data_IF_869593033220
#
_entry.id   IF_869593033220
#
_cell.length_a   1.000
_cell.length_b   1.000
_cell.length_c   1.000
_cell.angle_alpha   90.00
_cell.angle_beta   90.00
_cell.angle_gamma   90.00
#
_symmetry.space_group_name_H-M   'P 1'
#
loop_
_entity.id
_entity.type
_entity.pdbx_description
1 polymer ?
#
# COMPACT_ATOMS: atom_id res chain seq x y z
N UNK A 1 9.68 -26.40 -1.46
CA UNK A 1 9.50 -26.17 -0.20
C UNK A 1 9.71 -24.52 0.11
N UNK A 2 10.68 -23.85 -0.59
CA UNK A 2 10.08 -22.53 -0.89
C UNK A 2 8.89 -21.66 -1.29
N UNK A 3 8.14 -22.31 -2.41
CA UNK A 3 7.08 -21.91 -3.18
C UNK A 3 6.08 -22.15 -1.88
N UNK A 4 5.79 -23.07 -1.07
CA UNK A 4 4.63 -23.52 0.07
C UNK A 4 4.75 -22.87 1.37
N UNK A 5 6.49 -22.23 1.32
CA UNK A 5 6.48 -20.99 2.59
C UNK A 5 5.42 -19.67 2.22
N UNK A 6 5.93 -19.37 0.78
CA UNK A 6 5.22 -18.07 0.33
C UNK A 6 3.62 -17.98 -0.02
N UNK A 7 3.48 -19.05 -0.60
CA UNK A 7 2.59 -19.70 -0.72
C UNK A 7 1.33 -19.14 0.44
N UNK A 8 1.81 -20.18 2.22
CA UNK A 8 1.17 -19.94 3.43
C UNK A 8 0.76 -18.49 3.60
N UNK A 9 2.35 -18.36 3.14
CA UNK A 9 2.20 -16.13 3.79
C UNK A 9 1.50 -15.76 3.05
N UNK A 10 1.31 -16.23 2.03
CA UNK A 10 0.09 -15.03 1.23
C UNK A 10 -1.44 -15.29 1.31
N UNK A 11 -1.75 -16.50 1.66
CA UNK A 11 -2.80 -16.95 2.43
C UNK A 11 -3.42 -16.29 4.04
N UNK A 12 -2.31 -16.19 4.30
CA UNK A 12 -2.44 -16.10 6.00
C UNK A 12 -2.62 -14.33 5.95
N UNK A 13 -1.57 -13.46 4.90
CA UNK A 13 -1.81 -12.51 5.05
C UNK A 13 -2.59 -11.33 4.46
N UNK A 14 -3.22 -12.51 3.66
CA UNK A 14 -4.35 -12.10 2.50
C UNK A 14 -6.28 -11.94 3.12
N UNK A 15 -5.89 -13.62 4.22
CA UNK A 15 -6.99 -13.60 4.96
C UNK A 15 -7.12 -13.00 6.19
N UNK A 16 -5.84 -12.11 6.56
CA UNK A 16 -5.45 -11.31 8.03
C UNK A 16 -6.05 -10.05 7.48
N UNK A 17 -5.71 -9.58 6.13
CA UNK A 17 -5.46 -8.25 5.74
C UNK A 17 -7.16 -7.92 5.54
N UNK A 18 -8.11 -8.77 4.70
CA UNK A 18 -9.33 -8.47 4.56
C UNK A 18 -10.43 -8.35 5.71
N UNK A 19 -10.12 -9.46 6.85
CA UNK A 19 -10.98 -9.44 7.62
C UNK A 19 -10.15 -7.70 8.77
N UNK A 20 -9.05 -7.27 8.49
CA UNK A 20 -9.07 -6.22 9.45
C UNK A 20 -9.06 -5.07 9.15
N UNK A 21 -9.16 -4.79 7.15
CA UNK A 21 -9.70 -3.67 6.66
C UNK A 21 -10.68 -3.58 6.64
N UNK A 22 -12.02 -4.94 6.05
CA UNK A 22 -12.89 -5.06 6.25
C UNK A 22 -13.52 -4.01 7.58
N UNK A 23 -13.32 -4.96 8.97
CA UNK A 23 -13.53 -4.12 9.89
C UNK A 23 -13.46 -2.84 10.18
N UNK A 24 -12.14 -2.05 9.57
CA UNK A 24 -11.49 -1.03 10.18
C UNK A 24 -12.72 0.40 9.16
N UNK A 25 -12.86 -0.47 8.06
CA UNK A 25 -14.30 -0.12 6.76
C UNK A 25 -15.62 0.18 7.56
N UNK A 26 -15.69 -0.76 8.47
CA UNK A 26 -17.19 -0.77 9.21
C UNK A 26 -17.07 0.72 10.20
N UNK A 27 -15.83 0.75 11.07
CA UNK A 27 -15.85 1.38 12.17
C UNK A 27 -15.48 2.42 12.01
N UNK A 28 -14.38 2.84 11.38
CA UNK A 28 -14.79 4.52 10.37
C UNK A 28 -15.77 4.74 10.16
N UNK A 29 -16.80 3.99 9.27
CA UNK A 29 -18.46 4.67 8.80
C UNK A 29 -18.90 4.82 10.07
N UNK A 30 -19.10 3.45 11.18
CA UNK A 30 -20.17 4.04 12.29
C UNK A 30 -19.37 4.27 13.54
N UNK A 31 -18.39 4.65 13.89
CA UNK A 31 -17.62 5.06 15.33
C UNK A 31 -16.99 6.30 14.89
N UNK A 32 -16.79 6.87 14.36
CA UNK A 32 -16.21 7.85 13.66
C UNK A 32 -16.92 9.27 14.55
N UNK A 33 -16.13 10.35 15.63
CA UNK A 33 -16.75 11.39 15.76
C UNK A 33 -16.79 12.27 14.58
N UNK A 34 -18.30 13.06 14.60
CA UNK A 34 -18.47 14.37 13.51
C UNK A 34 -17.45 15.16 13.63
N UNK A 35 -16.77 15.77 14.52
CA UNK A 35 -15.23 16.64 14.21
C UNK A 35 -14.02 16.18 13.58
N UNK A 36 -13.55 14.66 13.40
CA UNK A 36 -12.76 13.57 12.55
C UNK A 36 -13.39 13.50 11.54
N UNK A 37 -14.41 13.81 10.87
CA UNK A 37 -15.29 12.84 9.76
C UNK A 37 -14.14 12.94 8.18
N UNK A 38 -13.62 14.18 8.24
CA UNK A 38 -12.62 14.34 6.89
C UNK A 38 -11.47 13.19 7.04
N UNK A 39 -10.92 13.49 8.09
CA UNK A 39 -10.25 11.75 8.41
C UNK A 39 -10.47 10.51 8.08
N UNK A 40 -11.72 10.07 8.62
CA UNK A 40 -12.48 9.19 8.65
C UNK A 40 -12.24 8.91 6.98
N UNK A 41 -12.65 10.14 6.04
CA UNK A 41 -12.87 9.58 4.85
C UNK A 41 -11.54 9.42 4.15
N UNK A 42 -10.17 9.56 4.34
CA UNK A 42 -8.93 8.94 4.42
C UNK A 42 -8.63 7.30 4.89
N UNK A 43 -9.52 7.73 5.69
CA UNK A 43 -8.70 6.17 6.77
C UNK A 43 -9.75 4.84 5.72
N UNK A 44 -11.30 5.55 5.25
CA UNK A 44 -11.82 4.40 4.83
C UNK A 44 -11.65 4.12 3.07
N UNK A 45 -10.71 5.45 2.40
CA UNK A 45 -9.83 4.76 1.55
C UNK A 45 -8.66 4.19 1.78
N UNK A 46 -7.59 4.29 2.26
CA UNK A 46 -7.09 2.91 2.87
C UNK A 46 -7.78 1.71 3.46
N UNK A 47 -8.59 1.58 4.29
CA UNK A 47 -9.11 0.21 3.85
C UNK A 47 -9.82 -0.42 3.32
N UNK A 48 -10.38 0.48 2.03
CA UNK A 48 -11.21 -0.52 0.90
C UNK A 48 -9.84 -0.72 0.09
N UNK A 49 -8.96 0.34 -0.12
CA UNK A 49 -7.74 -0.11 -1.12
C UNK A 49 -6.70 -1.47 -0.56
N UNK A 50 -6.83 -1.17 0.51
CA UNK A 50 -5.93 -2.09 1.39
C UNK A 50 -6.58 -3.52 1.24
N UNK A 51 -8.07 -3.92 1.32
CA UNK A 51 -9.06 -4.81 1.85
C UNK A 51 -8.78 -5.35 -0.01
N UNK A 52 -8.85 -4.37 -1.28
CA UNK A 52 -8.76 -5.18 -2.15
C UNK A 52 -7.35 -5.45 -2.66
N UNK A 53 -6.69 -4.71 -2.45
CA UNK A 53 -4.93 -5.52 -1.89
C UNK A 53 -4.66 -6.83 -1.53
N UNK A 54 -5.35 -7.26 -0.42
CA UNK A 54 -5.62 -8.31 0.07
C UNK A 54 -6.25 -9.17 -0.10
N UNK A 55 -7.74 -8.44 -0.93
CA UNK A 55 -8.28 -9.63 -1.54
C UNK A 55 -7.83 -10.24 -2.77
N UNK A 56 -6.89 -9.37 -3.67
CA UNK A 56 -6.63 -10.07 -4.88
C UNK A 56 -5.03 -11.08 -4.69
N UNK A 57 -4.36 -10.59 -3.87
CA UNK A 57 -3.30 -11.20 -3.56
C UNK A 57 -3.76 -12.90 -3.00
N UNK A 58 -4.93 -13.44 -2.56
CA UNK A 58 -5.43 -14.33 -2.52
C UNK A 58 -5.62 -15.09 -3.62
N UNK A 59 -5.66 -14.49 -5.03
CA UNK A 59 -6.14 -15.00 -6.12
C UNK A 59 -4.94 -14.37 -7.15
N UNK A 60 -3.53 -15.38 -6.80
CA UNK A 60 -2.26 -15.62 -6.96
C UNK A 60 -2.11 -14.80 -8.94
N UNK A 61 -2.76 -15.02 -9.58
CA UNK A 61 -2.86 -14.67 -11.46
C UNK A 61 -3.93 -13.50 -11.83
N UNK A 62 -4.98 -13.63 -11.67
CA UNK A 62 -5.79 -12.57 -11.60
C UNK A 62 -6.00 -11.14 -11.60
N UNK A 63 -4.51 -11.32 -10.88
CA UNK A 63 -4.64 -9.70 -10.09
C UNK A 63 -3.74 -8.91 -10.31
N UNK A 64 -2.11 -9.63 -11.41
CA UNK A 64 -0.86 -8.49 -11.29
C UNK A 64 -0.94 -6.69 -11.74
N UNK A 65 -1.73 -6.82 -12.69
CA UNK A 65 -2.23 -5.15 -13.28
C UNK A 65 -2.97 -4.19 -11.99
N UNK A 66 -4.20 -5.22 -11.59
CA UNK A 66 -4.84 -4.52 -10.49
C UNK A 66 -3.89 -4.39 -8.76
N UNK A 67 -2.42 -5.11 -8.92
CA UNK A 67 -1.97 -5.19 -7.89
C UNK A 67 -1.35 -4.28 -8.32
N UNK A 68 -0.49 -4.06 -9.24
CA UNK A 68 0.27 -3.22 -9.26
C UNK A 68 -0.50 -1.56 -9.66
N UNK A 69 -1.58 -1.59 -9.81
CA UNK A 69 -2.42 -0.85 -9.87
C UNK A 69 -2.63 0.11 -7.99
N UNK A 70 -2.91 -0.54 -7.13
CA UNK A 70 -3.24 -0.63 -5.82
C UNK A 70 -2.18 0.07 -5.14
N UNK A 71 -0.93 -0.40 -5.26
CA UNK A 71 -0.20 -0.09 -4.68
C UNK A 71 0.98 1.07 -4.92
N UNK A 72 0.93 1.62 -5.78
CA UNK A 72 1.12 2.95 -6.16
C UNK A 72 -0.21 4.08 -5.66
N UNK A 73 -1.40 4.12 -5.75
CA UNK A 73 -2.68 4.58 -5.41
C UNK A 73 -2.47 4.55 -3.79
N UNK A 74 -2.26 3.87 -3.38
CA UNK A 74 -2.18 3.36 -1.43
C UNK A 74 -0.31 4.48 -1.35
N UNK A 75 0.27 4.26 -1.89
CA UNK A 75 1.70 5.15 -1.47
C UNK A 75 0.97 6.86 -1.26
N UNK A 76 0.58 7.34 -2.95
CA UNK A 76 0.01 8.40 -3.04
C UNK A 76 -1.32 8.67 -2.08
N UNK A 77 -1.85 8.50 -1.53
CA UNK A 77 -2.93 8.28 -0.60
C UNK A 77 -2.56 8.59 0.46
N UNK A 78 -1.30 7.96 1.01
CA UNK A 78 -0.25 7.95 2.42
C UNK A 78 0.33 9.21 2.65
N UNK A 79 0.43 10.11 1.42
CA UNK A 79 1.42 10.68 1.31
C UNK A 79 0.30 11.90 1.07
N UNK A 80 -0.96 12.21 0.84
CA UNK A 80 -2.01 13.09 0.99
C UNK A 80 -2.41 12.59 2.18
N UNK A 81 -2.45 11.75 2.84
CA UNK A 81 -2.76 11.70 4.07
C UNK A 81 -1.90 12.39 5.13
N UNK A 82 -0.76 12.39 5.00
CA UNK A 82 0.51 13.12 5.28
C UNK A 82 0.14 14.89 5.36
N UNK A 83 -0.30 15.01 4.46
CA UNK A 83 0.00 16.29 3.62
C UNK A 83 -1.30 17.18 4.21
N UNK A 84 -2.84 16.33 3.78
CA UNK A 84 -3.74 16.73 4.75
C UNK A 84 -3.85 16.81 6.30
N UNK A 85 -2.86 15.87 7.02
CA UNK A 85 -2.59 16.14 8.48
C UNK A 85 -2.25 17.72 8.76
N UNK A 86 -0.69 17.87 8.07
CA UNK A 86 0.03 19.03 8.16
C UNK A 86 -0.30 20.30 7.84
N UNK A 87 -1.60 20.44 6.95
CA UNK A 87 -2.16 21.43 6.35
C UNK A 87 -3.75 21.78 7.41
N UNK A 88 -4.27 20.95 8.08
CA UNK A 88 -5.09 21.27 8.73
C UNK A 88 -4.70 21.84 10.30
N UNK A 89 -3.14 21.60 10.53
CA UNK A 89 -2.63 22.76 11.49
C UNK A 89 -1.90 23.78 11.34
N UNK A 90 -2.52 24.27 10.17
CA UNK A 90 -2.27 25.97 9.46
C UNK A 90 -3.50 26.34 9.11
N UNK A 91 -4.75 25.63 8.52
CA UNK A 91 -6.11 25.84 7.83
C UNK A 91 -6.84 25.75 8.82
N UNK A 92 -8.54 25.92 8.07
CA UNK A 92 -9.24 25.09 8.52
C UNK A 92 -9.61 23.67 7.49
N UNK A 93 -10.64 22.60 8.42
CA UNK A 93 -10.50 21.48 7.34
C UNK A 93 -11.49 21.59 6.29
N UNK A 94 -10.97 21.42 5.20
CA UNK A 94 -11.30 21.08 3.80
C UNK A 94 -12.41 20.15 4.11
N UNK A 95 -13.84 20.54 3.06
CA UNK A 95 -14.89 19.98 3.15
C UNK A 95 -14.62 18.34 2.57
N UNK A 96 -15.70 17.43 2.73
CA UNK A 96 -15.90 16.56 2.44
C UNK A 96 -15.58 16.34 1.10
N UNK A 97 -16.40 16.75 -0.02
CA UNK A 97 -16.73 16.79 -1.27
C UNK A 97 -14.94 17.58 -1.82
N UNK A 98 -14.44 18.07 -1.64
CA UNK A 98 -13.01 18.23 -2.26
C UNK A 98 -12.18 17.55 -1.84
N UNK A 99 -11.81 16.93 -0.33
CA UNK A 99 -11.20 15.30 -0.38
C UNK A 99 -11.55 14.66 -1.17
N UNK A 100 -12.70 14.16 -1.00
CA UNK A 100 -13.19 13.08 -2.41
C UNK A 100 -12.68 13.50 -3.95
N UNK A 101 -12.80 15.18 -4.23
CA UNK A 101 -12.42 15.18 -5.71
C UNK A 101 -10.61 14.83 -5.83
N UNK A 102 -10.00 15.16 -4.67
CA UNK A 102 -8.72 15.30 -4.30
C UNK A 102 -7.97 13.30 -4.66
N UNK A 103 -8.95 12.77 -3.88
CA UNK A 103 -8.78 11.50 -3.70
C UNK A 103 -8.70 10.63 -5.26
N UNK A 104 -10.04 11.81 -5.72
CA UNK A 104 -9.90 10.83 -7.40
C UNK A 104 -8.95 11.54 -8.30
N UNK A 105 -8.28 12.62 -8.09
CA UNK A 105 -7.20 12.57 -9.22
C UNK A 105 -6.10 11.79 -8.97
N UNK A 106 -5.77 11.57 -7.82
CA UNK A 106 -4.55 11.05 -7.46
C UNK A 106 -4.87 9.70 -7.69
N UNK A 107 -6.08 8.86 -8.13
CA UNK A 107 -6.47 7.53 -8.01
C UNK A 107 -6.26 7.61 -10.04
N UNK A 108 -6.18 9.05 -10.13
CA UNK A 108 -5.90 8.71 -11.86
C UNK A 108 -4.78 8.07 -12.49
N UNK A 109 -3.37 8.37 -12.43
CA UNK A 109 -2.51 7.57 -13.21
C UNK A 109 -2.30 6.29 -12.95
N UNK A 110 -2.81 6.05 -10.60
CA UNK A 110 -2.69 4.47 -11.01
C UNK A 110 -3.83 3.84 -11.84
N UNK A 111 -4.93 4.10 -12.16
CA UNK A 111 -6.27 3.58 -12.90
C UNK A 111 -5.41 3.18 -14.47
N UNK A 112 -5.32 4.49 -14.86
CA UNK A 112 -4.03 4.87 -16.13
C UNK A 112 -3.42 3.56 -16.52
N UNK A 113 -2.92 3.20 -15.03
CA UNK A 113 -1.57 2.19 -15.20
C UNK A 113 -2.50 0.94 -15.49
N UNK A 114 -3.32 0.32 -14.73
CA UNK A 114 -3.73 -0.63 -14.53
C UNK A 114 -4.55 -1.35 -16.25
N UNK A 115 -5.16 -0.30 -16.63
CA UNK A 115 -5.49 0.10 -18.11
C UNK A 115 -4.87 -0.60 -19.19
N UNK A 116 -3.55 0.25 -19.46
CA UNK A 116 -2.62 -0.15 -20.45
C UNK A 116 -1.50 -0.86 -19.78
N UNK A 117 -1.38 -1.60 -18.91
CA UNK A 117 -0.40 -2.98 -17.62
C UNK A 117 -1.49 -4.45 -18.21
N UNK A 118 -2.79 -4.36 -18.09
CA UNK A 118 -3.74 -5.46 -17.99
C UNK A 118 -3.33 -6.24 -19.44
N UNK A 119 -3.43 -5.66 -20.15
CA UNK A 119 -2.98 -6.43 -21.61
C UNK A 119 -1.74 -7.03 -22.06
N UNK A 120 -1.20 -6.71 -21.21
CA UNK A 120 0.22 -7.27 -22.05
C UNK A 120 0.89 -8.27 -21.03
N UNK A 121 0.04 -8.69 -20.12
CA UNK A 121 0.32 -9.88 -19.30
C UNK A 121 -0.06 -10.88 -20.29
N UNK A 122 0.68 -12.17 -20.81
CA UNK A 122 0.66 -13.23 -21.38
C UNK A 122 0.28 -14.25 -20.29
N UNK A 123 -0.14 -15.54 -21.17
CA UNK A 123 -0.40 -16.53 -20.05
C UNK A 123 0.99 -17.68 -20.38
N UNK A 124 0.86 -18.68 -20.05
CA UNK A 124 1.91 -19.83 -20.39
C UNK A 124 2.34 -20.17 -21.18
N UNK A 125 1.51 -20.37 -22.46
CA UNK A 125 2.21 -20.36 -24.10
C UNK A 125 3.39 -19.83 -24.31
N UNK A 126 2.98 -18.76 -23.97
CA UNK A 126 4.08 -17.52 -24.74
C UNK A 126 4.69 -17.40 -23.38
N UNK A 127 4.69 -17.49 -22.13
CA UNK A 127 5.95 -16.84 -21.31
C UNK A 127 7.04 -18.23 -20.82
N UNK A 128 6.16 -19.41 -21.46
CA UNK A 128 7.01 -20.54 -20.94
C UNK A 128 8.36 -20.77 -21.61
N UNK A 129 8.82 -20.61 -22.87
CA UNK A 129 9.90 -20.87 -23.69
C UNK A 129 10.75 -19.35 -23.10
N UNK A 130 10.11 -17.86 -23.20
CA UNK A 130 10.92 -17.37 -22.61
C UNK A 130 11.71 -17.67 -21.27
N UNK A 131 10.88 -18.00 -20.47
CA UNK A 131 11.47 -18.66 -18.91
C UNK A 131 12.29 -19.48 -18.88
N UNK A 132 12.11 -20.44 -19.55
CA UNK A 132 13.33 -21.93 -19.74
C UNK A 132 14.13 -21.44 -20.49
N UNK A 133 14.28 -20.46 -21.83
CA UNK A 133 14.98 -19.86 -22.13
C UNK A 133 16.27 -18.93 -21.12
N UNK A 134 15.76 -17.99 -20.59
CA UNK A 134 16.42 -17.17 -19.59
C UNK A 134 17.18 -17.63 -18.28
N UNK A 135 15.68 -18.66 -17.50
CA UNK A 135 16.24 -18.72 -16.29
C UNK A 135 15.84 -20.68 -16.21
N UNK A 136 16.85 -21.02 -17.12
CA UNK A 136 16.54 -22.97 -17.26
C UNK A 136 16.44 -23.67 -16.30
N UNK A 137 17.53 -22.97 -14.69
CA UNK A 137 17.71 -23.46 -13.87
C UNK A 137 15.85 -23.67 -12.79
N UNK A 138 15.02 -22.99 -13.41
CA UNK A 138 14.26 -23.04 -12.39
C UNK A 138 12.95 -24.36 -12.76
N UNK A 139 13.37 -25.12 -14.14
CA UNK A 139 12.85 -26.30 -14.31
C UNK A 139 11.32 -26.38 -14.05
N UNK A 140 10.79 -24.80 -15.07
CA UNK A 140 9.16 -24.35 -14.90
C UNK A 140 8.24 -25.03 -15.77
N UNK A 141 8.99 -25.94 -17.01
CA UNK A 141 8.65 -27.06 -17.39
C UNK A 141 7.61 -28.24 -17.02
N UNK A 142 8.03 -28.62 -15.83
CA UNK A 142 7.83 -29.66 -14.84
C UNK A 142 6.55 -28.90 -13.57
N UNK A 143 6.44 -27.62 -13.83
CA UNK A 143 5.36 -27.46 -12.86
C UNK A 143 3.92 -27.02 -13.52
N UNK A 144 2.78 -27.66 -12.59
CA UNK A 144 1.71 -27.53 -13.54
C UNK A 144 0.77 -26.06 -12.73
N UNK A 145 1.27 -25.56 -12.24
CA UNK A 145 0.36 -24.64 -11.74
C UNK A 145 0.60 -22.99 -12.92
N UNK A 146 -0.08 -22.16 -12.51
CA UNK A 146 -0.87 -21.06 -13.64
C UNK A 146 0.87 -20.11 -13.67
N UNK A 147 0.95 -20.09 -14.86
CA UNK A 147 2.40 -19.47 -15.23
C UNK A 147 1.89 -18.10 -16.13
N UNK A 148 2.35 -17.03 -15.53
CA UNK A 148 2.12 -15.62 -16.92
C UNK A 148 3.03 -14.68 -16.29
N UNK A 149 3.06 -13.40 -17.37
CA UNK A 149 3.91 -12.34 -17.28
C UNK A 149 4.05 -11.90 -18.45
N UNK A 150 5.32 -11.12 -18.22
CA UNK A 150 5.71 -9.80 -19.57
C UNK A 150 6.42 -10.67 -20.85
N UNK A 151 6.48 -10.68 -21.94
CA UNK A 151 7.35 -11.08 -22.59
C UNK A 151 8.60 -9.99 -22.44
N UNK A 152 8.53 -8.69 -22.35
CA UNK A 152 9.40 -7.27 -22.46
C UNK A 152 9.03 -6.35 -21.32
N UNK A 153 10.20 -5.84 -20.80
CA UNK A 153 10.00 -4.28 -20.31
C UNK A 153 9.73 -3.22 -20.98
N UNK A 154 10.44 -3.52 -22.08
CA UNK A 154 10.74 -2.15 -23.11
C UNK A 154 9.53 -1.68 -23.87
N UNK A 155 8.29 -2.26 -23.56
CA UNK A 155 6.87 -1.47 -23.73
C UNK A 155 6.92 -0.22 -23.04
N UNK A 156 6.12 0.59 -23.52
CA UNK A 156 5.42 2.09 -22.82
C UNK A 156 4.74 1.50 -21.48
N UNK A 157 3.52 0.58 -21.48
CA UNK A 157 3.43 0.40 -20.06
C UNK A 157 4.24 -0.51 -19.19
N UNK A 158 5.07 -1.26 -19.59
CA UNK A 158 6.19 -1.92 -18.94
C UNK A 158 6.83 -0.76 -18.12
N UNK A 159 7.35 0.67 -19.02
CA UNK A 159 8.07 1.31 -18.58
C UNK A 159 7.54 2.44 -17.37
N UNK A 160 6.62 2.48 -18.06
CA UNK A 160 5.54 3.39 -16.88
C UNK A 160 5.34 2.58 -15.61
N UNK A 161 4.88 1.83 -15.61
CA UNK A 161 4.45 0.67 -14.45
C UNK A 161 6.07 0.86 -13.33
N UNK A 162 7.23 0.53 -13.79
CA UNK A 162 8.81 1.06 -13.34
C UNK A 162 8.80 1.49 -13.31
N UNK A 163 8.48 2.82 -13.73
CA UNK A 163 8.82 3.91 -13.40
C UNK A 163 7.89 4.94 -11.95
N UNK A 164 6.86 4.56 -12.48
CA UNK A 164 5.68 4.82 -11.29
C UNK A 164 5.96 4.01 -9.75
N UNK A 165 6.33 2.97 -10.17
CA UNK A 165 6.29 2.30 -8.51
C UNK A 165 8.13 2.76 -7.62
N UNK A 166 8.88 2.46 -8.89
CA UNK A 166 10.26 2.74 -8.76
C UNK A 166 11.04 4.15 -8.04
N UNK A 167 10.50 4.92 -8.97
CA UNK A 167 11.27 6.15 -8.84
C UNK A 167 10.31 7.07 -7.90
N UNK A 168 8.83 7.03 -7.80
CA UNK A 168 8.32 7.91 -6.65
C UNK A 168 8.74 7.79 -5.33
N UNK A 169 8.64 5.95 -5.01
CA UNK A 169 8.72 5.62 -3.51
C UNK A 169 9.72 6.48 -2.96
N UNK A 170 10.97 6.30 -3.35
CA UNK A 170 12.26 7.30 -2.47
C UNK A 170 11.90 8.88 -2.23
N UNK A 171 11.44 9.75 -2.93
CA UNK A 171 10.78 11.01 -2.77
C UNK A 171 9.63 11.22 -2.29
N UNK A 172 8.90 9.95 -2.03
CA UNK A 172 7.40 10.16 -1.33
C UNK A 172 8.08 9.57 0.10
N UNK A 173 8.65 8.71 0.23
CA UNK A 173 8.90 8.37 1.63
C UNK A 173 10.15 9.04 2.60
N UNK A 174 10.40 10.01 1.35
CA UNK A 174 11.69 11.41 2.19
C UNK A 174 10.53 12.19 2.33
N UNK A 175 9.58 12.67 1.50
CA UNK A 175 8.63 13.55 1.85
C UNK A 175 7.41 13.46 3.15
N UNK A 176 7.04 11.97 3.45
CA UNK A 176 6.24 11.58 4.34
C UNK A 176 7.10 11.66 5.71
N UNK A 177 8.45 11.86 5.75
CA UNK A 177 9.71 11.48 6.88
C UNK A 177 9.89 13.05 7.07
N UNK A 178 10.28 13.95 6.27
CA UNK A 178 9.79 15.20 6.60
C UNK A 178 8.46 16.14 6.71
N UNK A 179 7.38 15.74 6.49
CA UNK A 179 6.04 16.37 6.82
C UNK A 179 5.72 15.74 8.21
N UNK A 180 5.95 14.22 8.47
CA UNK A 180 5.82 14.02 9.54
C UNK A 180 6.78 15.08 10.95
N UNK A 181 8.09 15.26 10.44
CA UNK A 181 9.10 16.03 11.79
C UNK A 181 8.26 17.39 11.96
N UNK A 182 7.85 18.04 10.59
CA UNK A 182 7.24 19.35 10.50
C UNK A 182 5.89 18.70 11.40
N UNK A 183 5.14 18.03 11.31
CA UNK A 183 4.06 17.88 12.24
C UNK A 183 4.23 17.72 13.55
N UNK A 184 5.19 16.65 14.28
CA UNK A 184 5.02 16.69 15.09
C UNK A 184 5.98 17.94 15.99
N UNK A 185 6.70 18.33 15.34
CA UNK A 185 7.36 19.95 15.82
C UNK A 185 6.37 20.99 16.14
N UNK A 186 5.09 21.21 14.90
CA UNK A 186 4.06 21.86 15.22
C UNK A 186 3.27 21.69 16.38
N UNK A 187 2.92 20.59 16.18
CA UNK A 187 1.81 19.70 17.42
C UNK A 187 2.28 20.18 19.09
N UNK A 188 4.18 19.89 19.39
CA UNK A 188 4.98 20.40 20.39
C UNK A 188 4.30 21.91 20.81
N UNK A 189 4.65 22.70 19.95
CA UNK A 189 4.59 24.44 19.77
C UNK A 189 2.92 24.41 20.02
N UNK A 190 2.09 23.98 20.03
CA UNK A 190 0.42 23.74 20.52
C UNK A 190 -0.14 23.33 21.36
N UNK A 191 1.17 22.46 21.77
CA UNK A 191 0.35 22.05 23.05
C UNK A 191 0.33 22.12 24.34
N UNK A 192 0.73 23.86 24.36
CA UNK A 192 0.14 24.62 25.73
C UNK A 192 -0.96 24.94 25.42
N UNK A 193 -1.39 25.44 24.17
CA UNK A 193 -2.44 25.76 23.98
C UNK A 193 -3.79 24.96 23.66
N UNK A 194 -3.86 23.90 23.89
CA UNK A 194 -5.02 23.38 23.93
C UNK A 194 -5.51 22.07 25.01
N UNK A 195 -6.77 21.78 24.93
CA UNK A 195 -7.90 21.76 25.81
C UNK A 195 -7.20 19.74 25.97
N UNK A 196 -7.49 19.33 27.46
CA UNK A 196 -7.11 18.19 27.40
C UNK A 196 -7.50 17.28 26.24
N UNK A 197 -8.69 17.47 25.87
CA UNK A 197 -9.30 16.40 24.71
C UNK A 197 -8.91 16.71 23.72
N UNK A 198 -8.65 18.18 23.06
CA UNK A 198 -7.85 18.05 21.89
C UNK A 198 -6.73 17.64 21.68
N UNK A 199 -5.91 17.91 22.78
CA UNK A 199 -4.51 17.02 23.33
C UNK A 199 -4.62 15.64 23.18
N UNK A 200 -5.47 15.12 23.70
CA UNK A 200 -5.74 13.31 23.57
C UNK A 200 -6.16 13.14 22.11
N UNK A 201 -7.13 13.92 21.47
CA UNK A 201 -7.62 12.83 20.24
C UNK A 201 -6.15 13.37 18.79
N UNK A 202 -5.10 14.61 19.10
CA UNK A 202 -4.31 15.03 18.48
C UNK A 202 -3.66 13.78 19.01
N UNK A 203 -3.03 13.35 20.14
CA UNK A 203 -1.92 12.67 20.76
C UNK A 203 -2.17 11.08 20.00
N UNK A 204 -3.18 10.71 19.39
CA UNK A 204 -3.53 9.16 19.06
C UNK A 204 -3.36 9.39 17.38
N UNK A 205 -4.09 10.50 17.09
CA UNK A 205 -3.76 10.54 15.65
C UNK A 205 -2.07 10.64 15.27
N UNK A 206 -1.37 11.46 16.20
CA UNK A 206 0.28 11.06 16.08
C UNK A 206 0.82 9.78 16.19
N UNK A 207 0.19 9.01 17.16
CA UNK A 207 1.04 7.82 17.06
C UNK A 207 0.74 6.81 16.11
N UNK A 208 -0.80 6.82 15.26
CA UNK A 208 -0.88 6.49 13.99
C UNK A 208 0.05 6.89 13.24
N UNK A 209 0.36 8.18 12.64
CA UNK A 209 1.60 8.42 11.92
C UNK A 209 2.58 8.08 11.89
N UNK A 210 2.87 7.67 12.95
CA UNK A 210 4.72 7.43 13.60
C UNK A 210 4.50 6.11 13.13
N UNK A 211 4.00 4.86 13.60
CA UNK A 211 3.60 3.66 13.19
C UNK A 211 3.14 3.33 11.38
N UNK A 212 2.53 4.11 10.75
CA UNK A 212 2.08 3.99 9.75
C UNK A 212 3.04 4.79 8.51
N UNK A 213 4.30 5.32 9.42
CA UNK A 213 5.28 6.22 8.77
C UNK A 213 6.46 5.05 8.11
N UNK A 214 6.65 4.53 8.94
CA UNK A 214 7.13 2.83 8.75
C UNK A 214 6.47 1.29 7.60
N UNK A 215 5.58 1.77 7.43
CA UNK A 215 4.77 0.61 6.96
C UNK A 215 5.43 0.84 5.37
N UNK A 216 5.38 2.14 4.71
CA UNK A 216 6.18 2.14 3.25
C UNK A 216 7.68 1.73 3.30
N UNK A 217 8.46 1.22 4.02
CA UNK A 217 9.72 0.62 4.37
C UNK A 217 9.53 -0.58 4.19
N UNK A 218 8.46 -1.65 3.88
CA UNK A 218 8.41 -2.61 3.34
C UNK A 218 7.88 -2.90 1.33
N UNK A 219 7.80 -1.14 1.30
CA UNK A 219 7.54 -1.61 -0.62
C UNK A 219 9.38 -0.88 -0.79
N UNK A 220 10.10 0.18 0.29
CA UNK A 220 11.16 -0.28 -0.39
C UNK A 220 12.15 -1.40 -0.67
N UNK A 221 11.57 -2.13 0.31
CA UNK A 221 12.43 -3.16 0.51
C UNK A 221 11.80 -4.12 -0.96
N UNK A 222 10.60 -4.10 -1.31
CA UNK A 222 10.16 -4.84 -2.50
C UNK A 222 10.98 -4.45 -3.83
N UNK A 223 10.64 -2.71 -3.62
CA UNK A 223 11.51 -2.57 -4.68
C UNK A 223 13.16 -2.08 -5.10
N UNK A 224 13.81 -2.27 -3.98
CA UNK A 224 14.94 -2.53 -3.82
C UNK A 224 15.73 -3.66 -4.11
N UNK A 225 14.66 -5.07 -3.96
CA UNK A 225 15.07 -6.38 -4.83
C UNK A 225 15.10 -6.57 -5.72
N UNK A 226 13.65 -5.51 -6.76
CA UNK A 226 13.34 -6.01 -8.09
C UNK A 226 14.92 -4.98 -8.74
N UNK A 227 15.27 -3.87 -8.41
CA UNK A 227 16.36 -3.03 -8.88
C UNK A 227 17.70 -4.11 -8.59
N UNK A 228 17.93 -4.64 -7.81
CA UNK A 228 19.06 -5.34 -7.69
C UNK A 228 19.10 -6.67 -8.72
N UNK A 229 17.95 -7.69 -8.84
CA UNK A 229 17.62 -8.70 -9.63
C UNK A 229 17.47 -8.15 -11.07
N UNK A 230 17.15 -6.88 -11.49
CA UNK A 230 17.04 -6.41 -12.68
C UNK A 230 18.32 -6.06 -13.21
N UNK A 231 19.39 -5.50 -12.08
CA UNK A 231 20.95 -4.78 -12.49
C UNK A 231 21.92 -6.17 -12.59
N UNK A 232 20.54 -7.26 -12.41
CA UNK A 232 21.93 -8.94 -12.60
C UNK A 232 22.59 -8.87 -11.24
N UNK A 233 22.60 -8.13 -9.99
CA UNK A 233 23.70 -8.24 -8.75
C UNK A 233 23.06 -9.45 -7.79
N UNK A 234 21.57 -10.37 -8.02
CA UNK A 234 21.23 -11.27 -7.21
C UNK A 234 20.22 -11.23 -7.80
N UNK A 235 20.37 -12.61 -8.79
CA UNK A 235 19.48 -13.88 -8.88
C UNK A 235 19.29 -14.86 -8.01
N UNK A 236 17.86 -14.68 -7.33
CA UNK A 236 17.93 -16.03 -6.32
C UNK A 236 16.05 -16.09 -6.42
N UNK A 237 15.56 -17.07 -6.55
CA UNK A 237 14.30 -17.13 -6.03
C UNK A 237 13.67 -16.81 -4.86
N UNK A 238 14.49 -16.51 -3.58
CA UNK A 238 13.86 -15.98 -2.95
C UNK A 238 13.75 -14.53 -2.65
N UNK A 239 15.00 -14.18 -3.35
CA UNK A 239 14.26 -12.70 -3.39
C UNK A 239 13.49 -12.24 -4.54
N UNK A 240 13.17 -12.94 -5.61
CA UNK A 240 11.87 -12.69 -6.47
C UNK A 240 10.68 -12.47 -5.23
N UNK A 241 10.66 -13.52 -5.24
CA UNK A 241 9.53 -13.82 -3.82
C UNK A 241 9.12 -13.30 -3.16
N UNK A 242 10.61 -12.63 -2.25
CA UNK A 242 10.67 -11.10 -1.35
C UNK A 242 9.97 -10.20 -1.97
N UNK A 243 10.04 -9.55 -3.19
CA UNK A 243 9.51 -8.57 -3.76
C UNK A 243 8.01 -8.33 -3.86
N UNK A 244 7.31 -9.38 -4.00
CA UNK A 244 5.81 -9.18 -3.68
C UNK A 244 5.37 -9.53 -2.12
N UNK A 245 6.05 -10.60 -1.19
CA UNK A 245 6.40 -11.02 -0.23
C UNK A 245 6.22 -9.83 0.84
N UNK A 246 6.79 -8.77 0.55
CA UNK A 246 7.34 -7.31 1.39
C UNK A 246 6.38 -6.65 0.94
N UNK A 247 5.70 -6.51 -0.21
CA UNK A 247 4.83 -5.29 -0.74
C UNK A 247 3.67 -5.63 -0.24
N UNK A 248 3.03 -7.37 -0.34
CA UNK A 248 1.50 -7.60 0.17
C UNK A 248 1.67 -7.61 1.31
N UNK A 249 2.75 -7.69 2.23
CA UNK A 249 2.29 -7.54 3.85
C UNK A 249 1.86 -6.09 4.25
N UNK A 250 2.17 -4.90 3.69
CA UNK A 250 1.64 -3.57 3.72
C UNK A 250 0.17 -3.70 4.20
N UNK A 251 -0.25 -3.96 3.30
CA UNK A 251 -2.05 -3.85 3.49
C UNK A 251 -2.62 -4.78 4.62
N UNK A 252 -1.65 -5.71 4.94
CA UNK A 252 -2.11 -6.19 6.49
C UNK A 252 -1.89 -5.50 7.27
N UNK A 253 -0.98 -4.65 7.45
CA UNK A 253 -0.16 -4.02 8.61
C UNK A 253 -1.14 -2.56 8.85
N UNK A 254 -1.17 -2.01 8.14
CA UNK A 254 -2.18 -0.80 7.83
C UNK A 254 -3.44 -0.77 9.03
N UNK A 255 -4.29 -1.62 8.80
CA UNK A 255 -5.59 -1.06 9.64
C UNK A 255 -5.27 -1.62 11.06
N UNK A 256 -4.55 -2.12 11.63
CA UNK A 256 -4.17 -2.36 12.90
C UNK A 256 -3.51 -0.87 13.42
N UNK A 257 -3.20 -0.41 12.75
CA UNK A 257 -2.31 1.12 13.29
C UNK A 257 -3.61 2.20 13.80
N UNK A 258 -4.79 1.82 12.74
CA UNK A 258 -6.13 2.56 13.15
C UNK A 258 -6.84 2.06 13.85
N UNK A 259 -7.01 0.32 14.37
CA UNK A 259 -7.92 -0.76 15.17
C UNK A 259 -7.14 0.18 16.62
N UNK A 260 -6.11 -0.27 16.93
CA UNK A 260 -4.97 -0.03 18.08
C UNK A 260 -5.17 1.29 18.67
N UNK A 261 -4.99 1.95 18.10
CA UNK A 261 -4.47 3.65 18.24
C UNK A 261 -5.88 5.08 18.49
N UNK A 262 -6.62 4.40 17.50
CA UNK A 262 -8.05 5.74 17.60
C UNK A 262 -8.73 5.41 18.76
N UNK A 263 -8.99 5.57 19.86
CA UNK A 263 -9.93 5.28 20.68
C UNK A 263 -11.53 4.80 20.37
N UNK A 264 -12.10 5.76 19.77
CA UNK A 264 -13.40 5.17 19.47
C UNK A 264 -13.43 3.31 18.65
N UNK A 265 -12.75 2.90 17.41
CA UNK A 265 -11.89 1.98 17.11
C UNK A 265 -11.86 1.01 18.16
N UNK A 266 -11.08 1.47 18.93
CA UNK A 266 -10.20 0.13 19.64
C UNK A 266 -11.39 0.13 20.72
N UNK A 267 -11.97 0.81 21.10
CA UNK A 267 -13.33 0.83 22.27
C UNK A 267 -14.66 0.11 21.67
N UNK A 268 -14.23 -0.31 20.41
CA UNK A 268 -15.56 -1.01 19.48
C UNK A 268 -15.09 -2.63 19.66
N UNK A 269 -13.49 -2.50 19.32
CA UNK A 269 -13.35 -3.80 19.06
C UNK A 269 -12.72 -4.84 20.72
N UNK A 270 -12.46 -3.94 21.80
CA UNK A 270 -11.97 -4.59 22.79
C UNK A 270 -13.82 -4.87 23.55
N UNK A 271 -15.19 -4.49 22.77
CA UNK A 271 -16.12 -5.03 23.87
C UNK A 271 -16.89 -6.31 22.93
#
# INVERSE_FOLDING_TARGET
>A
MLYEIFHFWHIVIGVIGCCANLLLCYVAVRKTPPATRSYATLIINFAVTDFLECFLDLFIMLSLSLFYHCFPHTTWSLLLSFSYRYYILHKSPLSRKWLILIVFIIYTPSLFQAIIYWPTVVDRDEILPLATKFFPEYHLESEKGILGGITTINEFASIYVIIHMAVPIFPIYVSMFILRYKIVKKLMEQSAMLSADAKASHNQILKCLIIQAFIPSLLMIGVTCYILSQLGLITHPFIEYLIFASICTMPMLSPFTYLVYIRPYRTFCMK
#
